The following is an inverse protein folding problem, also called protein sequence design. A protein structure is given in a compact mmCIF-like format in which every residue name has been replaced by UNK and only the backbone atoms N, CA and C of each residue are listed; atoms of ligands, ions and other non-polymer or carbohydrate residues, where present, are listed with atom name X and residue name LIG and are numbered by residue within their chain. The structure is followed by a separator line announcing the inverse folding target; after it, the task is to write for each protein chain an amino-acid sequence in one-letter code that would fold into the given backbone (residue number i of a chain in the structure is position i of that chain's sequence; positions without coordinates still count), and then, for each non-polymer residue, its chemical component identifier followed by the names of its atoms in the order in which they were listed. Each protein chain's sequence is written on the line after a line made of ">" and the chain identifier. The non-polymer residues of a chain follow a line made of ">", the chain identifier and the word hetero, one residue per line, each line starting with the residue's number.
data_IF_495113121613
#
_entry.id   IF_495113121613
#
_cell.length_a   1.000
_cell.length_b   1.000
_cell.length_c   1.000
_cell.angle_alpha   90.00
_cell.angle_beta   90.00
_cell.angle_gamma   90.00
#
_symmetry.space_group_name_H-M   'P 1'
#
loop_
_entity.id
_entity.type
_entity.pdbx_description
1 polymer ?
#
# COMPACT_ATOMS: atom_id res chain seq x y z
N UNK A 1 14.88 2.13 -26.47
CA UNK A 1 14.19 2.80 -25.48
C UNK A 1 13.45 2.05 -24.82
N UNK A 2 12.52 0.91 -25.97
CA UNK A 2 11.82 -0.36 -24.92
C UNK A 2 12.57 -1.02 -23.70
N UNK A 3 13.85 -0.96 -23.91
CA UNK A 3 14.70 -1.99 -22.57
C UNK A 3 15.48 -0.77 -21.66
N UNK A 4 15.20 0.54 -22.24
CA UNK A 4 15.32 1.70 -20.67
C UNK A 4 13.82 2.03 -20.02
N UNK A 5 12.88 1.94 -20.17
CA UNK A 5 11.60 2.20 -20.10
C UNK A 5 11.53 0.98 -19.03
N UNK A 6 11.59 -0.14 -19.44
CA UNK A 6 11.24 -1.20 -18.80
C UNK A 6 12.51 -1.37 -17.53
N UNK A 7 14.06 -1.42 -17.68
CA UNK A 7 15.21 -1.07 -16.48
C UNK A 7 14.69 -0.04 -15.68
N UNK A 8 13.42 0.76 -15.94
CA UNK A 8 14.12 2.41 -15.16
C UNK A 8 12.32 2.20 -14.60
N UNK A 9 11.14 1.32 -15.19
CA UNK A 9 9.66 2.01 -14.64
C UNK A 9 9.13 0.17 -13.68
N UNK A 10 9.84 -1.20 -14.25
CA UNK A 10 9.57 -2.10 -14.04
C UNK A 10 10.63 -3.07 -12.96
N UNK A 11 11.76 -2.63 -12.68
CA UNK A 11 12.96 -2.89 -12.24
C UNK A 11 13.32 -4.16 -13.38
N UNK A 12 14.53 -4.86 -12.99
CA UNK A 12 14.81 -6.05 -13.64
C UNK A 12 13.74 -7.13 -13.21
N UNK A 13 13.48 -7.81 -14.09
CA UNK A 13 12.40 -8.95 -13.95
C UNK A 13 13.00 -10.27 -13.18
N UNK A 14 13.20 -10.78 -11.99
CA UNK A 14 14.37 -11.36 -11.06
C UNK A 14 13.13 -12.85 -11.28
N UNK A 15 13.66 -13.91 -12.15
CA UNK A 15 13.05 -15.42 -12.22
C UNK A 15 13.77 -15.93 -10.88
N UNK A 16 14.06 -15.58 -10.11
CA UNK A 16 14.56 -16.53 -8.88
C UNK A 16 13.28 -17.26 -7.71
N UNK A 17 12.75 -15.60 -7.79
CA UNK A 17 11.44 -16.14 -7.52
C UNK A 17 10.36 -16.77 -7.88
N UNK A 18 10.04 -16.72 -9.10
CA UNK A 18 9.32 -17.89 -9.89
C UNK A 18 9.65 -19.40 -9.76
N UNK A 19 11.27 -19.36 -10.36
CA UNK A 19 11.92 -20.99 -9.85
C UNK A 19 12.55 -21.17 -8.66
N UNK A 20 11.67 -20.60 -7.44
CA UNK A 20 11.74 -20.75 -6.11
C UNK A 20 11.09 -22.26 -5.60
N UNK A 21 11.55 -23.24 -5.41
CA UNK A 21 10.68 -24.34 -4.91
C UNK A 21 9.54 -24.30 -3.19
N UNK A 22 10.49 -23.08 -2.80
CA UNK A 22 9.34 -22.19 -1.64
C UNK A 22 8.65 -22.11 -2.47
N UNK A 23 8.54 -20.79 -2.89
CA UNK A 23 7.40 -20.38 -3.68
C UNK A 23 6.18 -21.36 -4.30
N UNK A 24 6.60 -21.90 -5.23
CA UNK A 24 5.82 -23.16 -6.05
C UNK A 24 5.45 -23.71 -5.00
N UNK A 25 5.34 -24.19 -3.74
CA UNK A 25 5.06 -25.25 -2.61
C UNK A 25 4.02 -24.36 -1.90
N UNK A 26 4.66 -22.78 -1.74
CA UNK A 26 3.47 -21.91 -1.45
C UNK A 26 2.08 -21.12 -2.34
N UNK A 27 1.79 -21.86 -3.55
CA UNK A 27 1.25 -21.38 -4.30
C UNK A 27 -0.16 -21.80 -3.78
N UNK A 28 -0.59 -22.55 -2.82
CA UNK A 28 -1.95 -22.85 -2.92
C UNK A 28 -2.47 -22.21 -1.40
N UNK A 29 -1.06 -22.13 -0.84
CA UNK A 29 -1.24 -21.26 0.29
C UNK A 29 -1.82 -19.38 0.44
N UNK A 30 -0.74 -19.26 -0.51
CA UNK A 30 -0.97 -17.78 -1.55
C UNK A 30 -2.03 -17.21 -1.73
N UNK A 31 -2.69 -18.10 -2.66
CA UNK A 31 -4.25 -18.43 -2.98
C UNK A 31 -5.24 -17.98 -2.06
N UNK A 32 -4.73 -19.05 -0.83
CA UNK A 32 -5.92 -19.17 0.10
C UNK A 32 -5.88 -17.78 0.50
N UNK A 33 -5.05 -17.30 1.11
CA UNK A 33 -4.90 -15.90 2.17
C UNK A 33 -5.27 -14.83 1.15
N UNK A 34 -5.85 -14.71 -0.47
CA UNK A 34 -5.57 -13.62 -1.30
C UNK A 34 -7.04 -13.78 -1.45
N UNK A 35 -7.76 -15.21 -1.72
CA UNK A 35 -9.34 -15.42 -1.39
C UNK A 35 -9.49 -14.75 0.16
N UNK A 36 -8.97 -14.73 1.03
CA UNK A 36 -9.83 -14.21 2.27
C UNK A 36 -8.73 -13.05 2.07
N UNK A 37 -8.76 -12.46 1.60
CA UNK A 37 -8.64 -10.72 1.84
C UNK A 37 -9.36 -9.93 0.60
N UNK A 38 -10.05 -9.11 1.75
CA UNK A 38 -10.92 -8.02 0.52
C UNK A 38 -10.39 -6.87 0.70
N UNK A 39 -9.77 -6.47 1.74
CA UNK A 39 -9.51 -4.95 1.30
C UNK A 39 -7.73 -5.10 1.95
N UNK A 40 -6.49 -4.41 1.55
CA UNK A 40 -5.46 -3.93 1.58
C UNK A 40 -5.07 -3.14 2.16
N UNK A 41 -4.09 -2.65 3.31
CA UNK A 41 -3.68 -1.63 3.82
C UNK A 41 -1.63 -1.39 3.66
N UNK A 42 -1.46 -0.71 2.53
CA UNK A 42 -0.07 -0.63 2.60
C UNK A 42 0.44 0.68 3.40
N UNK A 43 1.46 0.33 3.93
CA UNK A 43 2.36 0.94 4.77
C UNK A 43 3.65 1.20 4.40
N UNK A 44 4.92 1.58 5.30
CA UNK A 44 6.08 1.27 5.76
C UNK A 44 6.52 0.66 7.22
N UNK A 45 7.94 0.31 7.39
CA UNK A 45 8.02 0.03 8.89
C UNK A 45 8.39 0.86 9.76
N UNK A 46 8.86 1.86 9.41
CA UNK A 46 8.73 3.06 10.10
C UNK A 46 8.18 4.17 9.60
N UNK A 47 7.55 5.27 10.59
CA UNK A 47 7.34 6.62 9.98
C UNK A 47 7.52 7.56 11.24
N UNK A 48 7.77 8.32 10.50
CA UNK A 48 8.36 9.25 11.08
C UNK A 48 7.19 10.24 12.33
N UNK A 49 7.07 10.79 13.52
CA UNK A 49 6.32 11.44 14.46
C UNK A 49 7.29 12.81 15.20
N UNK A 50 6.50 13.32 14.08
CA UNK A 50 7.90 14.74 14.96
C UNK A 50 9.22 14.07 14.49
N UNK A 51 10.18 14.62 15.24
CA UNK A 51 10.99 14.32 15.27
C UNK A 51 11.63 12.74 15.42
N UNK A 52 10.45 11.61 16.08
CA UNK A 52 11.06 10.49 16.28
C UNK A 52 10.57 9.35 15.24
N UNK A 53 11.35 8.37 15.04
CA UNK A 53 10.74 7.17 14.19
C UNK A 53 10.38 6.61 14.53
N UNK A 54 9.15 5.92 14.56
CA UNK A 54 8.39 5.03 15.24
C UNK A 54 7.91 3.74 14.20
N UNK A 55 8.36 2.36 14.68
CA UNK A 55 8.11 1.21 14.26
C UNK A 55 6.14 1.08 14.55
N UNK A 56 6.07 1.07 12.79
CA UNK A 56 4.78 1.40 12.63
C UNK A 56 3.87 -0.57 13.16
N UNK A 57 4.79 -1.79 13.11
CA UNK A 57 3.99 -3.02 13.25
C UNK A 57 3.92 -2.99 14.94
N UNK A 58 5.08 -2.49 15.75
CA UNK A 58 4.95 -2.76 17.22
C UNK A 58 3.75 -1.33 17.44
N UNK A 59 3.41 -0.05 16.79
CA UNK A 59 2.51 0.59 16.99
C UNK A 59 1.13 -0.03 16.84
N UNK A 60 0.86 -0.95 15.87
CA UNK A 60 -0.22 -1.52 15.48
C UNK A 60 -0.58 -2.83 16.52
N UNK A 61 0.60 -3.72 16.73
CA UNK A 61 0.45 -4.42 17.92
C UNK A 61 -0.08 -4.39 19.50
N UNK A 62 0.75 -3.05 19.90
CA UNK A 62 0.59 -2.16 21.24
C UNK A 62 -1.16 -1.68 21.24
N UNK A 63 -1.66 -1.50 19.77
CA UNK A 63 -2.77 -1.36 20.00
C UNK A 63 -4.15 -1.94 19.50
N UNK A 64 -3.49 -3.25 19.43
CA UNK A 64 -4.33 -4.21 18.78
C UNK A 64 -5.01 -4.77 17.59
N UNK A 65 -4.45 -3.24 16.59
CA UNK A 65 -5.14 -3.71 15.40
C UNK A 65 -4.39 -1.90 14.51
N UNK A 66 -5.07 -1.75 13.33
CA UNK A 66 -5.56 -0.73 12.73
C UNK A 66 -6.31 0.36 13.77
N UNK A 67 -5.90 1.37 14.35
CA UNK A 67 -6.78 2.69 14.39
C UNK A 67 -6.70 3.79 13.48
N UNK A 68 -8.27 4.19 13.71
CA UNK A 68 -8.72 5.27 12.79
C UNK A 68 -7.48 6.98 13.21
N UNK A 69 -6.91 7.62 11.98
CA UNK A 69 -6.51 8.57 12.21
C UNK A 69 -6.45 9.57 11.44
N UNK A 70 -6.15 10.75 12.20
CA UNK A 70 -6.53 12.15 11.26
C UNK A 70 -6.36 12.20 10.13
N UNK A 71 -7.21 11.81 8.57
CA UNK A 71 -7.33 11.85 7.56
C UNK A 71 -7.70 13.07 6.84
N UNK A 72 -6.93 14.09 6.65
CA UNK A 72 -7.39 15.43 5.84
C UNK A 72 -7.54 15.02 3.97
N UNK A 73 -7.84 14.37 3.62
CA UNK A 73 -8.08 13.31 2.21
C UNK A 73 -9.17 14.07 1.77
N UNK A 74 -10.42 13.82 2.60
CA UNK A 74 -11.88 14.18 2.34
C UNK A 74 -12.39 15.56 2.28
N UNK A 75 -11.92 15.89 0.91
CA UNK A 75 -12.20 17.32 0.59
C UNK A 75 -14.24 17.70 0.79
N UNK A 76 -14.94 16.63 0.85
CA UNK A 76 -16.41 16.96 1.01
C UNK A 76 -16.78 16.79 2.09
N UNK A 77 -16.11 15.91 3.51
CA UNK A 77 -16.11 15.73 4.90
C UNK A 77 -15.60 16.88 5.50
N UNK A 78 -14.43 17.30 5.05
CA UNK A 78 -13.01 18.12 5.91
C UNK A 78 -12.40 16.71 6.44
N UNK A 79 -11.56 17.17 7.63
CA UNK A 79 -10.69 16.06 8.76
C UNK A 79 -11.66 14.80 9.15
N UNK A 80 -11.61 13.70 8.93
CA UNK A 80 -12.10 12.75 9.56
C UNK A 80 -11.02 11.84 9.51
N UNK A 81 -11.60 11.07 10.76
CA UNK A 81 -10.90 10.03 11.93
C UNK A 81 -10.76 8.15 11.01
N UNK A 82 -10.18 8.43 9.57
CA UNK A 82 -9.95 6.76 9.79
C UNK A 82 -8.98 6.02 9.59
N UNK A 83 -9.02 4.58 8.88
CA UNK A 83 -8.04 3.53 8.90
C UNK A 83 -8.02 3.09 6.98
N UNK A 84 -7.11 3.67 6.56
CA UNK A 84 -6.89 3.77 5.05
C UNK A 84 -6.64 2.56 4.30
N UNK A 85 -7.73 1.86 3.32
CA UNK A 85 -7.80 1.07 3.25
C UNK A 85 -7.59 0.98 1.71
N UNK A 86 -7.63 -0.44 0.49
CA UNK A 86 -7.53 0.01 -0.88
C UNK A 86 -8.59 -1.87 -1.12
N UNK A 87 -9.18 -1.66 -1.82
CA UNK A 87 -10.02 -3.04 -2.72
C UNK A 87 -8.74 -3.65 -3.80
N UNK A 88 -7.98 -3.05 -3.63
CA UNK A 88 -6.96 -3.55 -4.39
C UNK A 88 -5.41 -3.56 -3.67
N UNK A 89 -4.86 -4.83 -3.75
CA UNK A 89 -3.58 -5.38 -3.33
C UNK A 89 -2.28 -4.17 -4.16
N UNK A 90 -1.87 -4.18 -5.57
CA UNK A 90 -1.73 -3.40 -6.13
C UNK A 90 -1.29 -2.01 -5.43
N UNK A 91 -2.70 -1.49 -5.80
CA UNK A 91 -2.92 -0.12 -4.97
C UNK A 91 -2.22 -0.14 -3.61
N UNK A 92 -2.17 -0.94 -2.66
CA UNK A 92 -1.87 -0.67 -1.54
C UNK A 92 -0.05 -1.16 -1.54
N UNK A 93 0.29 -2.18 -2.81
CA UNK A 93 1.76 -1.86 -2.63
C UNK A 93 2.44 -1.02 -3.52
N UNK A 94 1.88 0.19 -4.42
CA UNK A 94 2.24 1.14 -4.80
C UNK A 94 2.46 1.82 -3.50
N UNK A 95 1.20 2.23 -3.12
CA UNK A 95 1.69 3.12 -1.79
C UNK A 95 2.67 2.36 -0.37
N UNK A 96 3.19 0.72 -0.49
CA UNK A 96 3.80 0.66 0.28
C UNK A 96 5.33 1.25 -0.10
N UNK A 97 5.46 1.06 -1.42
CA UNK A 97 7.02 1.22 -2.32
C UNK A 97 7.51 2.40 -1.71
N UNK A 98 6.54 3.28 -1.87
CA UNK A 98 7.13 4.94 -1.21
C UNK A 98 7.72 4.91 0.30
N UNK A 99 7.30 3.88 0.79
CA UNK A 99 7.95 3.74 2.32
C UNK A 99 9.14 2.98 2.18
N UNK A 100 9.65 2.54 1.08
CA UNK A 100 10.46 1.76 0.95
C UNK A 100 11.93 2.99 0.65
N UNK A 101 13.03 2.66 1.72
CA UNK A 101 14.22 3.50 1.92
C UNK A 101 14.83 4.07 0.46
N UNK A 102 15.06 5.50 0.66
CA UNK A 102 15.60 5.78 -0.97
C UNK A 102 16.14 5.07 -1.63
N UNK A 103 15.76 5.21 -3.08
CA UNK A 103 16.86 4.08 -4.32
C UNK A 103 16.66 2.41 -4.11
N UNK A 104 15.99 2.16 -3.36
CA UNK A 104 15.25 1.11 -2.87
C UNK A 104 13.82 0.58 -4.06
N UNK A 105 13.34 -0.82 -4.10
CA UNK A 105 12.45 -1.13 -4.69
C UNK A 105 11.94 -2.80 -4.44
N UNK A 106 10.79 -2.99 -4.60
CA UNK A 106 10.38 -4.15 -4.69
C UNK A 106 11.01 -5.27 -6.22
N UNK A 107 11.88 -6.49 -5.46
CA UNK A 107 11.91 -7.53 -6.36
C UNK A 107 10.36 -7.35 -7.65
N UNK A 108 10.68 -7.68 -9.06
CA UNK A 108 9.69 -8.48 -9.67
C UNK A 108 8.78 -7.01 -9.33
N UNK A 109 8.66 -5.82 -9.61
CA UNK A 109 7.70 -4.96 -9.35
C UNK A 109 6.63 -4.71 -10.96
N UNK A 110 6.87 -5.44 -11.42
CA UNK A 110 5.71 -5.49 -13.05
C UNK A 110 4.37 -5.46 -12.45
N UNK A 111 3.54 -6.12 -11.63
CA UNK A 111 2.85 -5.89 -11.17
C UNK A 111 2.17 -4.22 -10.63
N UNK A 112 3.32 -4.17 -9.64
CA UNK A 112 3.23 -2.58 -9.22
C UNK A 112 3.29 -1.71 -9.89
N UNK A 113 3.83 -1.66 -10.82
CA UNK A 113 4.23 -0.86 -11.49
C UNK A 113 3.08 -0.67 -13.09
N UNK A 114 2.53 -1.48 -13.04
CA UNK A 114 1.72 -2.02 -13.99
C UNK A 114 0.51 -1.05 -13.55
N UNK A 115 0.21 -1.53 -12.57
CA UNK A 115 -0.56 -0.75 -11.86
C UNK A 115 -0.74 1.07 -11.37
N UNK A 116 0.11 1.45 -11.93
CA UNK A 116 0.79 2.89 -11.44
C UNK A 116 0.12 3.32 -12.67
N UNK A 117 0.33 2.81 -13.59
CA UNK A 117 -0.16 3.84 -14.94
C UNK A 117 -1.48 3.57 -14.83
N UNK A 118 -2.64 2.89 -14.55
CA UNK A 118 -3.70 2.85 -14.29
C UNK A 118 -4.53 3.07 -12.94
N UNK A 119 -4.00 3.62 -11.93
CA UNK A 119 -4.36 4.46 -11.08
C UNK A 119 -4.38 5.44 -11.24
N UNK A 120 -3.31 6.22 -12.06
CA UNK A 120 -3.04 7.59 -12.15
C UNK A 120 -4.00 8.45 -13.09
N UNK A 121 -4.26 7.11 -14.12
CA UNK A 121 -4.88 7.22 -15.69
C UNK A 121 -6.77 7.72 -15.08
N UNK A 122 -7.13 6.39 -13.83
CA UNK A 122 -8.16 6.20 -13.74
C UNK A 122 -8.42 7.14 -12.67
N UNK A 123 -8.04 7.76 -11.71
CA UNK A 123 -8.32 8.93 -10.92
C UNK A 123 -8.50 10.51 -11.41
N UNK A 124 -8.01 10.29 -12.95
CA UNK A 124 -7.83 11.64 -13.53
C UNK A 124 -9.76 11.52 -14.27
N UNK A 125 -9.22 10.42 -15.14
CA UNK A 125 -10.59 9.51 -15.39
C UNK A 125 -11.59 9.91 -14.40
N UNK A 126 -11.95 9.89 -13.15
CA UNK A 126 -13.02 10.04 -12.48
C UNK A 126 -13.20 10.92 -11.65
N UNK A 127 -11.85 11.98 -11.72
CA UNK A 127 -12.28 13.38 -11.49
C UNK A 127 -12.71 14.29 -12.49
N UNK A 128 -12.32 14.02 -14.10
CA UNK A 128 -13.25 14.40 -15.07
C UNK A 128 -14.43 14.13 -15.29
N UNK A 129 -15.27 13.01 -14.83
CA UNK A 129 -16.31 12.74 -14.14
C UNK A 129 -17.38 13.43 -13.50
N UNK A 130 -16.79 12.81 -12.33
CA UNK A 130 -17.33 12.83 -10.78
C UNK A 130 -16.89 14.17 -9.92
N UNK A 131 -16.13 15.27 -10.23
CA UNK A 131 -15.60 16.74 -9.73
C UNK A 131 -14.47 16.97 -10.58
N UNK A 132 -15.02 18.16 -11.38
CA UNK A 132 -13.97 18.64 -12.72
C UNK A 132 -13.59 19.77 -11.66
N UNK A 133 -13.74 20.23 -10.61
CA UNK A 133 -12.95 20.97 -9.84
C UNK A 133 -11.69 20.61 -9.52
N UNK A 134 -11.55 19.56 -9.21
CA UNK A 134 -10.27 18.74 -8.62
C UNK A 134 -9.02 19.21 -9.78
N UNK A 135 -9.45 19.78 -10.78
CA UNK A 135 -8.15 20.39 -12.18
C UNK A 135 -8.11 21.44 -11.61
N UNK A 136 -9.05 22.86 -11.31
CA UNK A 136 -8.62 23.82 -10.58
C UNK A 136 -7.64 24.29 -9.61
N UNK A 137 -6.86 24.79 -10.04
CA UNK A 137 -5.99 25.38 -8.91
C UNK A 137 -6.73 26.00 -7.72
N UNK A 138 -7.08 27.18 -7.86
CA UNK A 138 -7.85 27.31 -6.96
C UNK A 138 -8.95 26.86 -5.80
N UNK A 139 -9.65 25.49 -6.53
CA UNK A 139 -10.00 24.46 -5.52
C UNK A 139 -9.14 23.63 -4.91
N UNK A 140 -8.23 23.39 -5.29
CA UNK A 140 -6.94 22.53 -4.35
C UNK A 140 -6.31 23.35 -3.57
N UNK A 141 -6.15 24.72 -3.73
CA UNK A 141 -5.50 25.36 -2.94
C UNK A 141 -6.75 25.43 -1.93
N UNK A 142 -8.08 25.99 -2.06
CA UNK A 142 -8.52 25.99 -0.74
C UNK A 142 -9.03 24.91 0.48
N UNK A 143 -9.02 23.34 -0.72
CA UNK A 143 -8.83 21.75 -0.18
C UNK A 143 -8.18 21.44 0.39
N UNK A 144 -6.46 22.21 0.08
CA UNK A 144 -5.45 21.41 0.75
C UNK A 144 -4.85 19.73 0.00
N UNK A 145 -5.34 20.13 -1.37
CA UNK A 145 -5.29 19.12 -2.11
C UNK A 145 -4.05 19.26 -3.26
N UNK A 146 -3.08 20.39 -2.35
CA UNK A 146 -2.01 21.09 -3.36
C UNK A 146 -0.79 20.32 -2.63
N UNK A 147 0.61 20.66 -2.95
CA UNK A 147 2.04 20.05 -2.16
C UNK A 147 1.97 20.01 -0.74
N UNK A 148 1.68 21.23 -0.15
CA UNK A 148 1.50 21.58 1.18
C UNK A 148 0.52 20.83 2.09
N UNK A 149 -0.70 20.75 1.41
CA UNK A 149 -1.93 20.08 2.15
C UNK A 149 -1.51 18.50 2.12
N UNK A 150 -0.94 17.84 1.16
CA UNK A 150 -0.58 16.82 0.75
C UNK A 150 0.69 16.37 1.79
N UNK A 151 1.63 17.18 2.28
CA UNK A 151 2.43 16.90 3.29
C UNK A 151 2.08 16.16 4.64
N UNK A 152 1.37 15.99 4.92
CA UNK A 152 1.01 15.17 6.15
C UNK A 152 1.06 13.95 5.63
N UNK A 153 1.13 13.33 4.54
CA UNK A 153 1.05 12.10 4.14
C UNK A 153 2.37 11.48 4.48
N UNK A 154 2.88 13.22 3.59
CA UNK A 154 5.15 12.67 2.86
C UNK A 154 5.73 12.66 3.99
N UNK A 155 4.89 13.88 5.20
CA UNK A 155 6.05 13.73 6.47
C UNK A 155 6.28 12.26 7.21
N UNK A 156 5.16 11.13 7.20
CA UNK A 156 5.69 10.32 7.48
C UNK A 156 6.47 9.32 7.40
N UNK A 157 7.02 9.63 6.20
CA UNK A 157 8.77 8.75 5.72
C UNK A 157 9.52 9.35 4.75
N UNK A 158 9.43 10.89 4.58
CA UNK A 158 10.46 11.63 4.35
C UNK A 158 10.39 13.35 5.12
N UNK A 159 11.26 13.61 5.10
CA UNK A 159 11.85 14.83 5.08
C UNK A 159 11.32 16.08 4.67
N UNK A 160 12.03 15.56 3.59
CA UNK A 160 12.58 16.19 2.48
C UNK A 160 11.79 16.29 1.14
N UNK A 161 11.54 17.21 0.29
CA UNK A 161 10.79 17.69 -0.42
C UNK A 161 10.88 16.82 -1.76
N UNK A 162 9.94 15.66 -1.95
CA UNK A 162 10.28 14.90 -3.44
C UNK A 162 10.31 15.43 -4.57
N UNK A 163 10.54 15.04 -5.61
CA UNK A 163 10.72 14.97 -6.93
C UNK A 163 10.07 13.95 -7.43
N UNK A 164 9.73 14.35 -9.08
CA UNK A 164 8.84 13.06 -9.88
C UNK A 164 10.11 12.03 -9.84
N UNK A 165 11.29 12.49 -10.60
CA UNK A 165 12.76 11.60 -10.57
C UNK A 165 12.42 11.02 -9.16
N UNK A 166 12.09 11.08 -7.73
CA UNK A 166 13.05 10.08 -6.65
C UNK A 166 11.68 8.76 -6.93
N UNK A 167 10.34 9.58 -7.25
CA UNK A 167 8.96 8.49 -7.61
C UNK A 167 9.69 7.23 -8.27
N UNK A 168 10.09 7.93 -9.26
CA UNK A 168 10.63 7.15 -10.89
C UNK A 168 11.50 6.30 -10.50
N UNK A 169 12.73 6.22 -9.11
CA UNK A 169 14.07 5.86 -8.90
C UNK A 169 13.31 4.71 -7.89
N UNK A 170 12.21 4.74 -7.40
CA UNK A 170 11.67 3.83 -6.26
C UNK A 170 10.91 4.35 -5.03
N UNK A 171 11.71 3.38 -3.79
CA UNK A 171 11.46 4.08 -2.76
C UNK A 171 11.72 5.71 -2.44
N UNK A 172 11.31 6.08 -1.75
CA UNK A 172 11.64 7.76 -1.32
C UNK A 172 11.53 7.82 0.34
N UNK A 173 11.48 7.19 1.19
CA UNK A 173 11.71 7.36 2.23
C UNK A 173 13.22 7.84 2.78
N UNK A 174 13.39 8.69 3.64
CA UNK A 174 15.28 8.95 4.27
C UNK A 174 15.29 8.10 5.41
N UNK A 175 14.11 7.33 6.09
CA UNK A 175 14.01 6.35 7.17
C UNK A 175 14.81 5.33 6.90
N UNK A 176 16.68 5.13 7.59
CA UNK A 176 17.51 4.06 6.79
C UNK A 176 16.57 2.86 7.48
N UNK A 177 16.65 1.56 6.86
CA UNK A 177 16.28 0.40 6.62
C UNK A 177 14.59 0.41 6.68
N UNK A 178 14.00 1.58 6.47
CA UNK A 178 12.75 1.47 6.32
C UNK A 178 12.50 0.52 4.97
N UNK A 179 11.20 -0.35 4.86
CA UNK A 179 10.98 -1.65 3.89
C UNK A 179 9.15 -0.89 4.19
N UNK A 180 8.38 -1.79 3.00
CA UNK A 180 6.71 -1.78 2.43
C UNK A 180 6.03 -3.04 3.49
N UNK A 181 5.07 -2.38 3.93
CA UNK A 181 4.31 -3.69 4.23
C UNK A 181 3.13 -3.36 3.96
N UNK A 182 2.39 -4.53 3.29
CA UNK A 182 1.47 -5.01 3.10
C UNK A 182 0.05 -5.28 4.28
N UNK A 183 -1.12 -5.80 4.61
CA UNK A 183 -1.85 -6.17 5.64
C UNK A 183 -3.05 -6.41 4.59
N UNK A 184 -2.88 -8.11 4.41
CA UNK A 184 -4.05 -8.34 4.24
C UNK A 184 -5.16 -8.28 5.14
N UNK A 185 -6.95 -7.92 4.99
CA UNK A 185 -7.91 -7.66 5.45
C UNK A 185 -8.93 -8.35 5.50
N UNK A 186 -9.71 -9.24 6.42
CA UNK A 186 -11.00 -10.29 5.77
C UNK A 186 -12.16 -9.20 5.44
N UNK A 187 -13.11 -9.98 4.47
CA UNK A 187 -14.02 -9.71 4.18
C UNK A 187 -15.53 -9.29 5.54
N UNK A 188 -16.01 -8.06 5.58
CA UNK A 188 -16.45 -7.90 6.72
C UNK A 188 -16.07 -7.59 7.84
N UNK A 189 -14.65 -6.85 8.10
CA UNK A 189 -14.06 -6.66 9.02
C UNK A 189 -14.18 -5.55 9.43
N UNK A 190 -14.69 -4.92 8.64
CA UNK A 190 -15.54 -3.23 8.91
C UNK A 190 -16.70 -2.91 8.17
N UNK A 191 -16.96 -1.97 8.43
CA UNK A 191 -18.20 -1.16 7.17
C UNK A 191 -17.55 0.17 6.70
N UNK A 192 -17.33 -0.24 5.50
CA UNK A 192 -16.71 1.24 4.25
C UNK A 192 -17.46 2.12 4.56
N UNK A 193 -16.75 3.43 5.33
CA UNK A 193 -17.43 4.99 5.44
C UNK A 193 -17.51 5.03 4.22
N UNK A 194 -18.51 6.90 3.88
CA UNK A 194 -18.98 7.48 2.53
C UNK A 194 -17.56 7.94 2.69
N UNK A 195 -16.80 8.10 1.26
CA UNK A 195 -15.89 9.40 0.98
C UNK A 195 -16.25 9.43 -0.73
N UNK A 196 -15.74 10.91 -1.48
CA UNK A 196 -15.54 11.62 -2.78
C UNK A 196 -15.58 10.41 -3.55
N UNK A 197 -16.42 10.29 -4.36
CA UNK A 197 -16.76 9.21 -5.65
C UNK A 197 -15.37 9.43 -6.18
N UNK A 198 -14.33 10.40 -6.18
CA UNK A 198 -13.30 9.96 -6.82
C UNK A 198 -11.90 9.18 -6.31
N UNK A 199 -12.27 8.73 -5.30
CA UNK A 199 -11.54 7.89 -4.32
C UNK A 199 -11.86 6.75 -4.68
N UNK A 200 -13.38 6.70 -4.48
CA UNK A 200 -14.22 5.20 -3.75
C UNK A 200 -14.00 4.07 -4.41
N UNK A 201 -13.24 4.20 -6.32
CA UNK A 201 -12.59 2.81 -6.66
C UNK A 201 -11.56 2.19 -6.18
N UNK A 202 -10.47 3.36 -5.85
CA UNK A 202 -9.19 2.85 -5.25
C UNK A 202 -8.70 2.80 -4.25
N UNK A 203 -9.75 3.29 -2.89
CA UNK A 203 -9.38 3.77 -1.12
C UNK A 203 -10.88 2.98 -0.81
N UNK A 204 -11.01 2.80 0.52
CA UNK A 204 -11.95 2.36 1.64
C UNK A 204 -11.45 2.55 2.68
N UNK A 205 -12.44 3.18 3.09
CA UNK A 205 -12.00 4.10 4.66
C UNK A 205 -12.96 3.05 5.49
N UNK A 206 -12.27 2.90 6.54
CA UNK A 206 -12.93 2.55 7.96
C UNK A 206 -12.69 3.56 8.77
N UNK A 207 -14.12 3.69 9.37
CA UNK A 207 -14.02 4.99 10.70
C UNK A 207 -13.84 4.23 12.21
N UNK A 208 -13.88 2.97 11.97
CA UNK A 208 -14.11 1.92 13.17
C UNK A 208 -12.26 1.35 13.57
N UNK A 209 -11.61 1.01 14.61
CA UNK A 209 -10.25 0.31 14.70
C UNK A 209 -10.92 -1.42 13.93
N UNK A 210 -9.63 -2.11 13.33
CA UNK A 210 -9.76 -3.17 12.64
C UNK A 210 -8.45 -4.14 13.86
N UNK A 211 -9.42 -4.88 14.17
CA UNK A 211 -8.25 -5.78 15.17
C UNK A 211 -7.43 -6.83 14.52
N UNK A 212 -6.45 -7.08 15.14
CA UNK A 212 -5.49 -7.95 14.30
C UNK A 212 -5.90 -9.49 13.85
N UNK A 213 -6.99 -9.89 14.70
CA UNK A 213 -7.28 -11.14 14.36
C UNK A 213 -8.62 -11.05 13.12
N UNK A 214 -8.47 -9.82 12.57
CA UNK A 214 -9.07 -9.58 10.80
C UNK A 214 -8.79 -9.34 9.91
N UNK A 215 -6.87 -9.19 10.29
CA UNK A 215 -6.19 -9.42 9.41
C UNK A 215 -5.35 -10.38 8.94
N UNK A 216 -5.54 -11.07 7.43
CA UNK A 216 -5.25 -12.10 6.91
C UNK A 216 -3.41 -12.91 6.79
N UNK A 217 -3.00 -11.92 6.36
CA UNK A 217 -1.18 -12.59 6.41
C UNK A 217 -0.75 -10.60 6.50
N UNK A 218 0.46 -11.04 6.66
CA UNK A 218 1.30 -9.35 6.42
C UNK A 218 2.38 -9.69 5.19
N UNK A 219 2.19 -8.76 4.33
CA UNK A 219 3.98 -9.00 3.18
C UNK A 219 4.87 -8.24 3.65
N UNK A 220 5.55 -8.69 3.89
CA UNK A 220 7.26 -7.64 4.05
C UNK A 220 8.25 -8.44 2.82
N UNK A 221 9.26 -7.53 2.32
CA UNK A 221 10.16 -8.03 1.90
C UNK A 221 10.77 -9.13 2.23
N UNK A 222 10.97 -10.01 1.38
CA UNK A 222 11.78 -11.96 1.48
C UNK A 222 12.96 -11.59 2.68
N UNK A 223 13.52 -10.93 2.77
CA UNK A 223 14.60 -10.35 3.44
C UNK A 223 14.11 -9.81 5.10
N UNK A 224 13.31 -9.33 5.64
CA UNK A 224 12.65 -8.71 6.39
C UNK A 224 11.72 -10.43 7.12
N UNK A 225 11.24 -11.03 6.46
CA UNK A 225 10.24 -12.28 6.85
C UNK A 225 10.72 -12.62 8.01
N UNK A 226 12.29 -12.82 8.62
CA UNK A 226 12.49 -13.53 9.60
C UNK A 226 12.44 -12.69 10.69
N UNK A 227 12.93 -11.09 10.53
CA UNK A 227 12.28 -10.57 11.36
C UNK A 227 11.04 -9.85 12.01
N UNK A 228 10.48 -9.55 11.22
CA UNK A 228 8.57 -10.09 11.61
C UNK A 228 8.45 -10.80 11.78
N UNK A 229 8.72 -12.03 11.68
CA UNK A 229 8.09 -13.53 12.85
C UNK A 229 7.97 -12.92 13.91
N UNK A 230 10.23 -13.10 14.49
CA UNK A 230 10.56 -12.96 15.64
C UNK A 230 9.86 -11.98 16.16
N UNK A 231 9.60 -10.59 15.99
CA UNK A 231 8.58 -9.59 16.89
C UNK A 231 7.17 -9.84 16.80
N UNK A 232 6.59 -10.62 15.94
CA UNK A 232 5.03 -10.93 16.02
C UNK A 232 4.85 -12.08 17.44
N UNK A 233 5.97 -13.20 17.21
CA UNK A 233 6.36 -14.08 18.02
C UNK A 233 6.50 -13.42 19.73
N UNK A 234 7.50 -12.43 19.79
CA UNK A 234 8.04 -11.57 21.14
C UNK A 234 6.40 -11.42 21.78
N UNK A 235 5.23 -11.08 20.93
CA UNK A 235 3.88 -10.24 21.54
C UNK A 235 2.91 -11.14 21.23
N UNK A 236 3.20 -12.60 21.06
CA UNK A 236 2.04 -13.96 20.71
C UNK A 236 1.22 -13.10 20.23
N UNK A 237 1.43 -12.48 18.64
CA UNK A 237 0.48 -12.58 17.98
C UNK A 237 1.04 -13.86 16.91
N UNK A 238 -0.33 -14.44 16.61
CA UNK A 238 -0.47 -15.36 15.51
C UNK A 238 -0.51 -15.10 14.29
N UNK A 239 0.11 -14.60 13.22
CA UNK A 239 -0.36 -14.31 11.70
C UNK A 239 0.84 -14.46 10.64
N UNK A 240 0.42 -15.24 9.66
CA UNK A 240 0.83 -15.31 8.83
C UNK A 240 2.30 -14.40 7.72
N UNK A 241 3.27 -14.62 7.93
CA UNK A 241 4.40 -13.87 7.36
C UNK A 241 4.31 -14.19 5.61
N UNK A 242 4.44 -13.67 4.46
CA UNK A 242 4.98 -14.31 3.45
C UNK A 242 5.78 -12.81 2.64
N UNK A 243 6.72 -13.20 1.93
CA UNK A 243 7.44 -12.41 1.04
C UNK A 243 6.43 -11.64 0.36
N UNK A 244 6.32 -10.19 0.32
CA UNK A 244 5.85 -9.14 -1.05
C UNK A 244 6.40 -9.65 -2.59
N UNK A 245 7.42 -10.74 -2.73
CA UNK A 245 7.73 -10.93 -3.92
C UNK A 245 7.14 -12.23 -4.26
N UNK A 246 6.55 -13.00 -3.35
CA UNK A 246 5.27 -13.83 -3.29
C UNK A 246 4.17 -13.41 -4.04
N UNK A 247 3.71 -12.57 -3.64
CA UNK A 247 2.88 -11.32 -3.98
C UNK A 247 2.53 -11.08 -5.51
N UNK A 248 3.77 -10.35 -5.83
CA UNK A 248 4.13 -9.82 -7.23
C UNK A 248 4.29 -10.71 -7.71
N UNK A 249 4.55 -12.00 -7.88
CA UNK A 249 4.28 -13.42 -8.67
C UNK A 249 3.11 -13.43 -9.19
N UNK A 250 2.61 -14.01 -7.95
CA UNK A 250 1.19 -14.98 -8.16
C UNK A 250 0.17 -13.76 -8.66
N UNK A 251 0.45 -12.56 -8.82
CA UNK A 251 -0.36 -11.63 -9.15
C UNK A 251 -0.21 -11.73 -10.27
N UNK A 252 0.66 -11.68 -11.31
CA UNK A 252 1.41 -11.97 -12.45
C UNK A 252 0.32 -13.01 -13.06
N UNK A 253 -0.04 -14.11 -12.59
CA UNK A 253 -0.79 -14.99 -13.14
C UNK A 253 -2.65 -14.85 -12.83
N UNK A 254 -3.02 -13.61 -12.22
CA UNK A 254 -4.60 -13.14 -12.09
C UNK A 254 -4.89 -12.60 -13.26
N UNK A 255 -6.10 -12.56 -13.77
CA UNK A 255 -6.76 -11.95 -15.04
C UNK A 255 -6.48 -10.14 -14.23
N UNK A 256 -6.09 -9.54 -15.95
CA UNK A 256 -6.45 -7.97 -15.19
C UNK A 256 -7.52 -7.46 -14.15
N UNK A 257 -8.73 -8.40 -14.39
CA UNK A 257 -9.58 -7.80 -14.09
C UNK A 257 -9.50 -7.70 -11.73
N UNK A 258 -8.49 -8.53 -11.08
CA UNK A 258 -7.82 -8.25 -10.09
C UNK A 258 -7.36 -7.39 -9.94
N UNK A 259 -6.26 -6.46 -11.12
CA UNK A 259 -6.02 -4.69 -11.24
C UNK A 259 -7.00 -4.11 -10.90
N UNK A 260 -8.63 -4.27 -10.47
CA UNK A 260 -9.58 -3.49 -11.11
C UNK A 260 -10.30 -4.09 -9.65
N UNK A 261 -9.85 -3.13 -8.71
CA UNK A 261 -10.32 -3.12 -7.74
C UNK A 261 -11.57 -3.76 -7.34
N UNK A 262 -11.79 -4.63 -6.10
CA UNK A 262 -12.41 -5.20 -5.25
C UNK A 262 -13.30 -6.36 -5.70
N UNK A 263 -12.70 -7.08 -6.51
CA UNK A 263 -13.37 -8.37 -7.17
C UNK A 263 -12.46 -9.48 -6.04
N UNK A 264 -13.15 -10.38 -5.09
CA UNK A 264 -12.53 -11.04 -4.42
C UNK A 264 -12.05 -12.41 -5.22
N UNK A 265 -10.94 -12.63 -5.00
CA UNK A 265 -10.41 -14.02 -5.90
C UNK A 265 -11.86 -15.55 -5.22
N UNK A 266 -12.12 -15.82 -6.29
CA UNK A 266 -13.51 -16.66 -5.78
C UNK A 266 -12.90 -17.84 -6.30
#
# INVERSE_FOLDING_TARGET
>A
MQTLISTILIGLPDNTVKTSEEYTKNIPLIKNLYEQSWRWHGTGKYHYRGENVTDVLIEIIKKGGLVPHKDPLDYTRGDVYTVSLSPSRTYSALYAQIHYEKGKRFRNPLQTASGAFYYVSNIAFLGLIHDRRLFSKKFRDLNRLNYEGMSFFRNKYTKNPLSLKDYINGGVSDIKNNYPVLIGIKNGAFKEANMAKVYSSHESRSETPIPISNFTHIEVPEENVSEVKKLLSKYNVDLRIIPIEWGEEFCKTLPTSFLKDGVPLK
#
